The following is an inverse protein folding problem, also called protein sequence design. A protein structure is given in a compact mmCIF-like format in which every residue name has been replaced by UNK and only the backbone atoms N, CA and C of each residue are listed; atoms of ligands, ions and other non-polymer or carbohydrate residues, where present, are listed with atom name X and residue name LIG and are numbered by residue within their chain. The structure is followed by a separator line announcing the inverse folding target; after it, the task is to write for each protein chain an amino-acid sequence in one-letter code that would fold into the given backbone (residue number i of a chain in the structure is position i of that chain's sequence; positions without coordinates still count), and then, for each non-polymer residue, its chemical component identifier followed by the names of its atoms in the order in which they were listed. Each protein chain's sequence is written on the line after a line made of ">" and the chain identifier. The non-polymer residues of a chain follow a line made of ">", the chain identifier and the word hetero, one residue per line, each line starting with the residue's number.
data_IF_959812732521
#
_entry.id   IF_959812732521
#
_cell.length_a   1.000
_cell.length_b   1.000
_cell.length_c   1.000
_cell.angle_alpha   90.00
_cell.angle_beta   90.00
_cell.angle_gamma   90.00
#
_symmetry.space_group_name_H-M   'P 1'
#
loop_
_entity.id
_entity.type
_entity.pdbx_description
1 polymer ?
#
# COMPACT_ATOMS: atom_id res chain seq x y z
N UNK A 1 2.09 -15.05 -10.29
CA UNK A 1 0.85 -13.93 -10.52
C UNK A 1 0.77 -13.34 -11.60
N UNK A 2 -0.01 -13.09 -12.46
CA UNK A 2 -0.08 -12.28 -13.97
C UNK A 2 -0.33 -11.28 -13.48
N UNK A 3 0.69 -10.09 -13.78
CA UNK A 3 0.99 -8.59 -13.64
C UNK A 3 0.76 -7.64 -15.29
N UNK A 4 -0.26 -7.08 -15.29
CA UNK A 4 -0.29 -5.78 -16.35
C UNK A 4 0.06 -4.11 -15.87
N UNK A 5 0.95 -3.66 -16.60
CA UNK A 5 1.76 -2.49 -16.04
C UNK A 5 0.33 -1.44 -16.87
N UNK A 6 -0.19 -0.85 -16.47
CA UNK A 6 -0.98 0.20 -16.40
C UNK A 6 -0.21 1.47 -17.74
N UNK A 7 -1.00 1.82 -18.90
CA UNK A 7 -0.25 2.74 -18.81
C UNK A 7 0.15 4.16 -18.24
N UNK A 8 1.18 4.75 -18.43
CA UNK A 8 1.61 5.68 -17.19
C UNK A 8 2.22 6.63 -18.39
N UNK A 9 1.41 8.14 -17.45
CA UNK A 9 1.89 9.91 -18.32
C UNK A 9 3.01 10.28 -18.18
N UNK A 10 3.63 10.54 -16.54
CA UNK A 10 4.82 10.77 -16.56
C UNK A 10 4.79 9.96 -14.59
N UNK A 11 5.96 9.54 -14.44
CA UNK A 11 6.51 9.01 -13.32
C UNK A 11 6.91 9.57 -12.23
N UNK A 12 6.29 11.01 -11.87
CA UNK A 12 6.03 11.41 -11.08
C UNK A 12 5.29 11.34 -9.38
N UNK A 13 5.52 11.45 -8.58
CA UNK A 13 4.92 12.04 -6.71
C UNK A 13 4.73 13.45 -7.07
N UNK A 14 3.86 14.03 -7.86
CA UNK A 14 2.92 14.50 -8.17
C UNK A 14 1.68 14.92 -7.89
N UNK A 15 1.13 15.14 -7.50
CA UNK A 15 -0.84 14.84 -7.11
C UNK A 15 -1.55 15.18 -8.63
N UNK A 16 -1.73 15.73 -9.38
CA UNK A 16 -2.12 15.85 -10.84
C UNK A 16 -1.40 14.22 -11.73
N UNK A 17 0.13 14.38 -11.70
CA UNK A 17 0.66 13.18 -12.67
C UNK A 17 -0.74 11.66 -11.45
N UNK A 18 -0.67 11.58 -10.47
CA UNK A 18 -1.15 10.83 -10.00
C UNK A 18 -2.49 10.59 -10.57
N UNK A 19 -3.52 11.88 -10.13
CA UNK A 19 -4.49 11.90 -10.54
C UNK A 19 -4.76 11.41 -11.86
N UNK A 20 -3.77 11.60 -12.85
CA UNK A 20 -4.03 10.83 -14.21
C UNK A 20 -3.64 9.64 -14.67
N UNK A 21 -2.74 8.50 -13.33
CA UNK A 21 -1.83 7.38 -13.29
C UNK A 21 -3.79 6.91 -12.78
N UNK A 22 -4.60 7.41 -11.62
CA UNK A 22 -5.84 6.63 -11.13
C UNK A 22 -7.12 6.31 -11.90
N UNK A 23 -6.81 7.23 -13.39
CA UNK A 23 -8.18 7.34 -13.67
C UNK A 23 -8.70 6.31 -14.34
N UNK A 24 -10.08 5.91 -14.09
CA UNK A 24 -10.57 5.00 -14.56
C UNK A 24 -10.77 4.09 -16.40
N UNK A 25 -10.44 5.34 -16.89
CA UNK A 25 -9.90 4.93 -18.38
C UNK A 25 -8.71 3.89 -18.23
N UNK A 26 -7.66 4.36 -17.77
CA UNK A 26 -6.22 3.50 -17.27
C UNK A 26 -6.54 1.90 -16.80
N UNK A 27 -7.69 2.21 -15.89
CA UNK A 27 -7.17 0.67 -14.89
C UNK A 27 -8.79 0.10 -15.72
N UNK A 28 -9.53 0.66 -16.30
CA UNK A 28 -10.30 -0.44 -17.58
C UNK A 28 -9.38 -1.00 -18.38
N UNK A 29 -8.55 -0.09 -19.13
CA UNK A 29 -7.54 -0.54 -20.10
C UNK A 29 -6.85 -1.47 -19.10
N UNK A 30 -6.09 -1.60 -18.60
CA UNK A 30 -5.58 -2.63 -17.74
C UNK A 30 -6.49 -3.92 -17.29
N UNK A 31 -7.41 -3.86 -16.50
CA UNK A 31 -8.34 -4.63 -15.99
C UNK A 31 -8.77 -5.29 -17.85
N UNK A 32 -8.88 -4.86 -18.66
CA UNK A 32 -9.11 -5.76 -20.49
C UNK A 32 -7.95 -6.53 -20.22
N UNK A 33 -6.45 -5.92 -20.18
CA UNK A 33 -5.58 -7.13 -20.07
C UNK A 33 -5.68 -8.35 -19.58
N UNK A 34 -6.05 -7.64 -18.19
CA UNK A 34 -5.79 -8.91 -17.29
C UNK A 34 -6.49 -10.12 -17.34
N UNK A 35 -7.94 -9.94 -18.05
CA UNK A 35 -9.05 -10.61 -18.39
C UNK A 35 -8.81 -12.11 -18.78
N UNK A 36 -8.12 -12.20 -19.75
CA UNK A 36 -7.68 -13.60 -20.37
C UNK A 36 -6.61 -14.18 -18.95
N UNK A 37 -6.04 -13.89 -18.14
CA UNK A 37 -5.79 -14.92 -16.80
C UNK A 37 -6.76 -15.20 -15.81
N UNK A 38 -7.68 -14.60 -15.96
CA UNK A 38 -8.83 -15.43 -14.91
C UNK A 38 -8.67 -15.31 -13.35
N UNK A 39 -8.21 -14.38 -13.16
CA UNK A 39 -7.77 -14.16 -11.40
C UNK A 39 -9.02 -14.03 -10.62
N UNK A 40 -8.39 -14.35 -9.83
CA UNK A 40 -9.65 -15.07 -8.23
C UNK A 40 -9.83 -13.81 -7.82
N UNK A 41 -9.02 -12.75 -7.66
CA UNK A 41 -9.25 -11.30 -6.67
C UNK A 41 -7.96 -10.26 -7.67
N UNK A 42 -8.31 -9.08 -7.56
CA UNK A 42 -7.21 -8.39 -8.18
C UNK A 42 -6.90 -6.99 -7.16
N UNK A 43 -5.40 -6.81 -7.54
CA UNK A 43 -5.02 -5.61 -7.06
C UNK A 43 -4.60 -4.43 -8.03
N UNK A 44 -5.20 -3.04 -7.26
CA UNK A 44 -4.55 -1.71 -7.66
C UNK A 44 -3.10 -1.71 -7.18
N UNK A 45 -2.32 -2.27 -7.80
CA UNK A 45 -1.03 -2.31 -6.81
C UNK A 45 -0.12 -0.91 -7.12
N UNK A 46 -1.15 0.24 -6.74
CA UNK A 46 -0.27 1.47 -6.38
C UNK A 46 -1.10 2.17 -5.24
N UNK A 47 -0.18 2.84 -4.35
CA UNK A 47 -0.15 3.42 -2.83
C UNK A 47 -1.06 4.93 -3.19
N UNK A 48 -0.32 5.65 -4.01
CA UNK A 48 -0.45 6.78 -4.29
C UNK A 48 -1.49 7.25 -5.68
N UNK A 49 -1.40 6.46 -6.74
CA UNK A 49 -2.59 6.74 -7.43
C UNK A 49 -3.93 6.20 -7.17
N UNK A 50 -4.14 5.94 -5.61
CA UNK A 50 -5.50 5.33 -4.99
C UNK A 50 -5.69 6.62 -4.01
N UNK A 51 -4.19 6.88 -3.26
CA UNK A 51 -4.76 7.40 -1.36
C UNK A 51 -5.11 8.97 -2.15
N UNK A 52 -4.45 9.84 -3.23
CA UNK A 52 -4.76 10.89 -3.74
C UNK A 52 -6.64 11.39 -4.17
N UNK A 53 -7.04 10.59 -4.33
CA UNK A 53 -8.46 10.34 -4.86
C UNK A 53 -9.31 10.53 -3.50
N UNK A 54 -8.62 10.24 -2.57
CA UNK A 54 -9.10 9.85 -0.94
C UNK A 54 -9.88 8.42 -1.30
N UNK A 55 -10.21 8.49 0.05
CA UNK A 55 -11.03 6.80 0.43
C UNK A 55 -12.63 6.77 -0.24
N UNK A 56 -13.10 7.40 -0.96
CA UNK A 56 -14.35 7.57 -1.79
C UNK A 56 -13.78 7.01 -3.02
N UNK A 57 -12.85 8.05 -3.41
CA UNK A 57 -12.41 7.50 -4.88
C UNK A 57 -11.77 6.23 -4.90
N UNK A 58 -10.94 6.26 -3.71
CA UNK A 58 -10.65 4.65 -4.06
C UNK A 58 -11.25 3.47 -4.28
N UNK A 59 -12.56 3.70 -3.37
CA UNK A 59 -13.08 2.50 -3.45
C UNK A 59 -13.82 2.60 -4.49
N UNK A 60 -14.22 3.82 -5.23
CA UNK A 60 -14.73 3.86 -6.92
C UNK A 60 -13.87 2.89 -7.86
N UNK A 61 -12.23 3.58 -7.82
CA UNK A 61 -11.20 2.90 -8.39
C UNK A 61 -11.52 1.46 -8.76
N UNK A 62 -11.30 0.81 -6.89
CA UNK A 62 -11.52 -0.76 -6.89
C UNK A 62 -13.21 -1.28 -7.40
N UNK A 63 -14.34 -0.70 -7.29
CA UNK A 63 -15.16 -1.01 -7.44
C UNK A 63 -15.29 -1.22 -9.34
N UNK A 64 -15.20 -0.59 -10.03
CA UNK A 64 -14.71 0.11 -11.33
C UNK A 64 -14.02 -1.17 -11.99
N UNK A 65 -12.84 -1.33 -11.43
CA UNK A 65 -12.06 -2.75 -11.83
C UNK A 65 -12.48 -4.24 -11.60
N UNK A 66 -13.29 -3.96 -10.15
CA UNK A 66 -13.98 -5.45 -9.89
C UNK A 66 -15.20 -5.80 -11.25
N UNK A 67 -15.72 -4.42 -11.17
CA UNK A 67 -16.73 -4.88 -12.27
C UNK A 67 -16.46 -5.22 -13.68
N UNK A 68 -15.35 -4.58 -14.19
CA UNK A 68 -15.27 -4.63 -15.39
C UNK A 68 -14.40 -6.18 -15.52
N UNK A 69 -13.66 -7.04 -14.16
CA UNK A 69 -13.41 -8.13 -14.38
C UNK A 69 -14.38 -9.28 -13.30
N UNK A 70 -15.27 -8.74 -13.00
CA UNK A 70 -16.25 -9.87 -12.78
C UNK A 70 -15.81 -10.47 -11.08
N UNK A 71 -14.93 -10.03 -10.56
CA UNK A 71 -13.97 -10.76 -9.39
C UNK A 71 -13.98 -9.63 -8.14
N UNK A 72 -13.54 -9.91 -6.89
CA UNK A 72 -13.58 -8.63 -6.28
C UNK A 72 -12.31 -8.38 -6.49
N UNK A 73 -11.92 -6.78 -5.84
CA UNK A 73 -10.93 -5.94 -6.08
C UNK A 73 -10.47 -5.02 -5.29
N UNK A 74 -9.25 -4.18 -4.73
CA UNK A 74 -8.71 -3.48 -4.21
C UNK A 74 -7.76 -2.64 -4.49
N UNK A 75 -7.19 -1.74 -3.64
CA UNK A 75 -6.26 -1.46 -4.31
C UNK A 75 -4.94 -1.01 -2.86
N UNK A 76 -3.82 -0.70 -3.24
CA UNK A 76 -2.88 -0.63 -1.87
C UNK A 76 -3.28 0.28 -1.04
N UNK A 77 -3.78 1.59 -1.07
CA UNK A 77 -4.17 2.27 0.39
C UNK A 77 -5.48 1.87 0.79
N UNK A 78 -6.28 1.29 0.23
CA UNK A 78 -7.32 0.82 0.70
C UNK A 78 -6.90 -0.45 1.56
N UNK A 79 -6.04 -1.53 1.01
CA UNK A 79 -4.76 -2.21 1.93
C UNK A 79 -4.42 -1.79 3.31
N UNK A 80 -3.75 -1.16 3.53
CA UNK A 80 -3.15 -0.54 4.31
C UNK A 80 -4.04 -0.45 5.73
N UNK A 81 -5.38 0.26 5.32
CA UNK A 81 -6.71 0.80 6.26
C UNK A 81 -6.68 -0.90 7.12
N UNK A 82 -7.45 -1.77 6.18
CA UNK A 82 -7.63 -2.93 5.99
C UNK A 82 -6.66 -3.93 7.14
N UNK A 83 -5.62 -3.90 6.99
CA UNK A 83 -4.01 -4.91 7.36
C UNK A 83 -4.31 -3.83 8.64
N UNK A 84 -4.47 -2.49 9.06
CA UNK A 84 -4.54 -2.02 10.68
C UNK A 84 -5.62 -2.40 11.47
N UNK A 85 -6.81 -2.48 10.86
CA UNK A 85 -8.23 -2.87 11.29
C UNK A 85 -7.57 -4.75 11.51
N UNK A 86 -7.25 -5.31 10.88
CA UNK A 86 -6.77 -6.84 10.92
C UNK A 86 -6.16 -7.04 12.29
N UNK A 87 -5.28 -5.94 12.53
CA UNK A 87 -4.05 -6.36 13.42
C UNK A 87 -4.80 -5.18 14.92
N UNK A 88 -5.90 -4.96 15.17
CA UNK A 88 -6.53 -3.76 15.95
C UNK A 88 -5.24 -2.86 15.82
N UNK A 89 -5.03 -2.09 14.70
CA UNK A 89 -3.98 -1.18 15.18
C UNK A 89 -5.11 0.46 14.97
N UNK A 90 -4.37 1.39 15.73
CA UNK A 90 -5.69 2.35 15.72
C UNK A 90 -4.36 3.63 15.56
N UNK A 91 -3.53 3.71 16.22
CA UNK A 91 -2.17 4.50 15.89
C UNK A 91 -1.07 4.39 15.22
N UNK A 92 -0.43 4.94 14.18
CA UNK A 92 0.71 4.33 13.33
C UNK A 92 1.23 5.75 13.33
N UNK A 93 2.61 5.37 13.16
CA UNK A 93 3.42 6.92 12.07
C UNK A 93 3.89 6.54 10.65
N UNK A 94 3.45 7.37 9.42
CA UNK A 94 4.18 6.91 8.50
C UNK A 94 5.76 7.03 8.18
N UNK A 95 6.32 6.33 7.73
CA UNK A 95 7.42 6.55 6.54
C UNK A 95 7.91 6.44 5.26
N UNK A 96 7.05 8.03 4.73
CA UNK A 96 7.12 8.27 3.46
C UNK A 96 8.27 8.33 2.80
N UNK A 97 8.21 7.87 1.61
CA UNK A 97 10.06 8.12 0.43
C UNK A 97 9.19 10.06 -0.40
N UNK A 98 7.68 9.72 -0.20
CA UNK A 98 6.88 10.93 -0.85
C UNK A 98 7.61 12.55 -0.45
N UNK A 99 7.47 13.29 -1.40
CA UNK A 99 7.27 15.03 -0.77
C UNK A 99 5.99 14.79 -0.03
N UNK A 100 6.33 16.10 1.00
CA UNK A 100 5.41 16.19 2.15
C UNK A 100 3.90 16.52 1.74
N UNK A 101 3.81 17.24 1.25
CA UNK A 101 2.32 17.24 0.13
C UNK A 101 1.41 16.04 -0.18
N UNK A 102 2.31 15.53 -1.18
CA UNK A 102 1.88 13.45 -1.01
C UNK A 102 1.68 12.92 0.04
N UNK A 103 2.43 12.80 1.01
CA UNK A 103 2.67 12.04 2.27
C UNK A 103 1.39 12.51 2.86
N UNK A 104 0.99 13.97 2.81
CA UNK A 104 -0.45 14.59 3.46
C UNK A 104 -1.10 13.62 3.06
N UNK A 105 -1.88 13.27 1.44
CA UNK A 105 -2.84 12.48 1.03
C UNK A 105 -2.85 11.24 1.96
N UNK A 106 -1.65 10.61 1.91
CA UNK A 106 -1.96 9.32 2.90
C UNK A 106 -2.68 9.15 3.84
N UNK A 107 -1.67 10.47 5.02
CA UNK A 107 -2.86 10.35 5.99
C UNK A 107 -3.72 10.94 6.29
N UNK A 108 -4.73 12.01 5.29
CA UNK A 108 -5.86 11.85 4.91
C UNK A 108 -6.23 10.87 4.61
N UNK A 109 -6.14 9.69 4.23
CA UNK A 109 -6.77 9.02 3.79
C UNK A 109 -6.62 7.69 4.35
N UNK A 110 -5.26 7.58 5.41
CA UNK A 110 -5.55 6.78 6.84
C UNK A 110 -6.67 7.27 8.25
N UNK A 111 -6.70 8.52 8.35
CA UNK A 111 -7.73 9.35 8.65
C UNK A 111 -9.34 8.93 8.64
N UNK A 112 -9.16 9.02 7.46
CA UNK A 112 -10.69 8.36 6.92
C UNK A 112 -10.87 7.69 6.94
N UNK A 113 -10.27 6.29 6.76
CA UNK A 113 -10.14 4.77 7.46
C UNK A 113 -10.50 4.71 9.04
N UNK A 114 -10.26 5.43 9.92
CA UNK A 114 -10.38 5.68 11.34
C UNK A 114 -8.91 5.09 12.10
N UNK A 115 -7.84 5.49 11.01
CA UNK A 115 -6.62 5.14 11.66
C UNK A 115 -5.56 6.38 12.18
N UNK A 116 -5.29 6.43 13.32
CA UNK A 116 -4.97 7.89 13.94
C UNK A 116 -3.22 8.12 13.35
N UNK A 117 -3.15 9.07 12.43
CA UNK A 117 -1.19 9.03 12.41
C UNK A 117 -0.69 9.97 13.68
N UNK A 118 0.15 9.24 14.55
CA UNK A 118 0.57 10.20 15.68
C UNK A 118 2.63 10.64 14.87
N UNK A 119 2.70 10.32 13.65
CA UNK A 119 4.31 10.59 13.52
C UNK A 119 4.10 10.52 11.66
N UNK A 120 5.17 11.87 11.32
CA UNK A 120 5.37 11.20 9.85
C UNK A 120 6.28 11.97 9.42
N UNK A 121 7.20 10.94 8.70
CA UNK A 121 8.23 11.27 8.28
C UNK A 121 7.93 11.26 6.77
N UNK A 122 8.97 12.36 5.86
CA UNK A 122 8.65 12.51 4.33
C UNK A 122 10.50 12.80 3.98
N UNK A 123 10.56 11.93 3.06
CA UNK A 123 12.54 12.22 2.36
C UNK A 123 12.11 12.63 0.93
N UNK A 124 10.71 13.44 0.75
CA UNK A 124 11.19 14.18 -1.12
C UNK A 124 11.59 13.54 -1.95
N UNK A 125 11.48 12.08 -2.09
CA UNK A 125 11.89 11.91 -3.27
C UNK A 125 10.66 11.67 -4.39
N UNK A 126 11.26 12.09 -5.69
CA UNK A 126 10.34 12.79 -6.21
C UNK A 126 10.15 11.89 -7.84
N UNK A 127 10.26 10.44 -7.66
CA UNK A 127 10.05 9.38 -8.74
C UNK A 127 9.85 8.20 -8.13
N UNK A 128 9.38 7.12 -8.70
CA UNK A 128 9.18 5.89 -8.53
C UNK A 128 10.55 5.31 -8.59
N UNK A 129 11.08 5.40 -10.03
CA UNK A 129 12.31 4.90 -10.09
C UNK A 129 13.63 5.03 -9.51
N UNK A 130 13.40 6.84 -8.49
CA UNK A 130 14.70 6.68 -7.64
C UNK A 130 14.01 5.70 -6.38
N UNK A 131 12.89 5.80 -5.86
CA UNK A 131 12.68 4.74 -4.50
C UNK A 131 13.20 3.63 -5.08
N UNK A 132 13.22 2.96 -6.24
CA UNK A 132 13.35 1.67 -6.85
C UNK A 132 15.29 1.58 -6.22
N UNK A 133 15.45 2.47 -6.28
CA UNK A 133 17.48 2.47 -5.63
C UNK A 133 17.59 2.30 -4.23
N UNK A 134 16.83 2.68 -3.27
CA UNK A 134 16.84 3.09 -1.84
C UNK A 134 17.38 0.92 -1.30
N UNK A 135 18.54 1.46 -0.93
CA UNK A 135 19.52 0.47 -0.08
C UNK A 135 18.50 0.06 1.53
N UNK A 136 18.13 -1.26 1.68
CA UNK A 136 17.81 -1.80 2.73
C UNK A 136 18.15 -0.97 4.22
N UNK A 137 19.72 -0.51 3.72
CA UNK A 137 19.80 0.23 5.22
C UNK A 137 19.41 1.68 5.35
N UNK A 138 18.73 2.31 4.11
CA UNK A 138 18.32 3.62 3.89
C UNK A 138 16.63 3.69 4.52
N UNK A 139 15.77 2.30 4.23
CA UNK A 139 14.99 1.97 4.31
C UNK A 139 14.61 1.72 5.80
N UNK A 140 15.74 1.24 6.51
CA UNK A 140 15.12 1.24 8.04
C UNK A 140 15.57 2.27 8.64
N UNK A 141 16.17 3.24 8.15
CA UNK A 141 16.83 4.50 9.08
C UNK A 141 15.53 5.30 8.74
N UNK A 142 14.54 5.23 7.06
CA UNK A 142 13.61 6.45 7.49
C UNK A 142 12.56 5.51 7.92
N UNK A 143 12.11 4.25 8.18
CA UNK A 143 11.43 3.59 9.48
C UNK A 143 11.90 4.41 10.86
N UNK A 144 13.00 3.78 11.21
CA UNK A 144 13.16 4.38 13.00
C UNK A 144 13.41 5.92 13.00
N UNK A 145 13.67 7.06 11.81
CA UNK A 145 12.91 8.08 11.95
C UNK A 145 11.71 8.77 11.86
N UNK A 146 10.95 7.98 10.92
CA UNK A 146 9.56 8.05 11.54
C UNK A 146 8.95 7.82 12.47
N UNK A 147 9.32 6.43 13.43
CA UNK A 147 8.98 6.09 14.28
C UNK A 147 8.51 6.56 15.86
N UNK A 148 7.29 6.57 16.51
CA UNK A 148 7.13 7.48 17.31
C UNK A 148 6.44 6.21 18.35
N UNK A 149 6.92 7.00 20.10
CA UNK A 149 6.60 6.08 21.14
C UNK A 149 4.97 5.71 20.88
N UNK A 150 4.01 6.80 20.89
CA UNK A 150 2.87 6.59 20.80
C UNK A 150 2.46 5.75 19.72
N UNK A 151 3.10 5.12 18.31
CA UNK A 151 2.96 4.33 17.21
C UNK A 151 2.62 3.05 17.78
N UNK A 152 1.35 2.16 17.54
CA UNK A 152 1.48 0.84 17.56
C UNK A 152 1.86 -0.07 16.61
N UNK A 153 2.05 0.76 15.19
CA UNK A 153 2.96 0.20 13.62
C UNK A 153 3.39 1.45 13.09
N UNK A 154 4.09 1.09 12.43
CA UNK A 154 5.09 2.02 11.11
C UNK A 154 4.43 1.55 9.91
N UNK A 155 3.82 2.46 9.00
CA UNK A 155 3.66 2.03 7.66
C UNK A 155 4.47 2.58 6.86
N UNK A 156 5.20 1.53 5.68
CA UNK A 156 5.95 1.96 4.64
C UNK A 156 5.00 2.30 3.35
N UNK A 157 4.52 3.45 2.71
CA UNK A 157 3.60 3.07 1.88
C UNK A 157 4.21 3.37 0.40
N UNK A 158 5.20 2.66 0.13
CA UNK A 158 5.68 2.85 -1.09
C UNK A 158 5.81 1.60 -2.59
N UNK A 159 4.77 1.15 -2.93
CA UNK A 159 5.43 -0.27 -3.63
C UNK A 159 6.59 0.02 -4.42
N UNK A 160 7.43 1.50 -5.44
CA UNK A 160 8.96 1.12 -5.27
C UNK A 160 9.85 0.73 -4.74
N UNK A 161 9.78 0.58 -3.90
CA UNK A 161 10.41 0.04 -2.15
C UNK A 161 10.62 -1.41 -2.21
N UNK A 162 12.00 -1.92 -2.50
CA UNK A 162 12.04 -3.77 -2.45
C UNK A 162 12.48 -4.06 -1.04
N UNK A 163 10.83 -3.98 -0.29
CA UNK A 163 10.79 -3.99 1.24
C UNK A 163 10.22 -5.61 1.74
N UNK A 164 9.79 -6.25 0.84
CA UNK A 164 9.72 -7.71 1.12
C UNK A 164 10.54 -8.76 1.37
N UNK A 165 11.65 -8.30 1.17
CA UNK A 165 13.13 -9.09 1.73
C UNK A 165 13.51 -8.88 3.16
N UNK A 166 13.02 -7.44 3.66
CA UNK A 166 13.28 -6.98 4.84
C UNK A 166 12.56 -6.77 6.12
N UNK A 167 10.92 -7.21 5.90
CA UNK A 167 10.23 -6.73 6.61
C UNK A 167 10.31 -7.30 8.15
N UNK A 168 11.43 -8.26 8.63
CA UNK A 168 11.43 -8.38 9.75
C UNK A 168 12.23 -7.44 10.61
N UNK A 169 13.39 -7.20 9.83
CA UNK A 169 14.77 -6.21 9.70
C UNK A 169 14.05 -5.00 10.67
N UNK A 170 12.87 -4.39 9.57
CA UNK A 170 11.95 -3.19 9.58
C UNK A 170 11.52 -3.05 11.14
N UNK A 171 10.67 -4.70 11.11
CA UNK A 171 10.17 -4.86 12.44
C UNK A 171 10.95 -4.82 13.82
N UNK A 172 12.21 -5.67 13.84
CA UNK A 172 13.32 -5.72 14.63
C UNK A 172 14.31 -4.47 14.66
N UNK A 173 14.14 -3.30 14.01
CA UNK A 173 14.85 -1.81 14.34
C UNK A 173 13.90 -0.77 15.24
N UNK A 174 12.77 -1.64 14.85
CA UNK A 174 11.30 -0.66 15.50
C UNK A 174 10.90 -0.72 16.70
N UNK A 175 10.53 -2.65 17.09
CA UNK A 175 10.28 -3.07 17.44
C UNK A 175 8.76 -3.13 18.11
N UNK A 176 8.11 -3.16 16.79
CA UNK A 176 6.43 -2.83 16.21
C UNK A 176 6.29 -3.58 15.07
N UNK A 177 5.27 -3.53 14.59
CA UNK A 177 4.84 -3.96 13.14
C UNK A 177 5.04 -2.73 12.61
N UNK A 178 5.50 -3.41 10.98
CA UNK A 178 5.97 -2.33 10.04
C UNK A 178 4.95 -2.97 8.76
N UNK A 179 3.87 -2.23 8.36
CA UNK A 179 3.17 -2.98 7.39
C UNK A 179 3.80 -2.19 6.07
N UNK A 180 4.36 -2.75 5.18
CA UNK A 180 4.89 -2.36 3.90
C UNK A 180 4.12 -2.43 2.54
N UNK A 181 4.23 -1.24 1.61
CA UNK A 181 2.94 -1.33 0.36
C UNK A 181 2.76 -2.68 -0.42
N UNK A 182 4.25 -3.56 -0.68
CA UNK A 182 4.17 -4.47 -1.19
C UNK A 182 3.46 -5.22 -0.21
N UNK A 183 3.67 -5.70 1.32
CA UNK A 183 3.27 -6.55 1.98
C UNK A 183 1.67 -6.68 2.01
N UNK A 184 1.22 -5.69 2.47
CA UNK A 184 -0.27 -5.31 2.47
C UNK A 184 -1.13 -5.64 0.91
N UNK A 185 -0.32 -5.29 -0.12
CA UNK A 185 -1.16 -5.43 -1.37
C UNK A 185 -1.43 -7.26 -1.45
N UNK A 186 -0.26 -7.65 -1.12
CA UNK A 186 -0.27 -9.17 -1.52
C UNK A 186 -1.21 -10.10 -0.43
N UNK A 187 -1.28 -9.14 0.87
CA UNK A 187 -2.48 -9.82 1.78
C UNK A 187 -3.53 -9.15 1.44
N UNK A 188 -4.04 -8.31 1.14
CA UNK A 188 -5.26 -7.96 0.78
C UNK A 188 -6.05 -8.87 -0.58
N UNK A 189 -4.88 -9.01 -1.66
CA UNK A 189 -5.10 -9.77 -2.87
C UNK A 189 -5.42 -11.41 -2.15
N UNK A 190 -4.89 -12.03 -1.46
CA UNK A 190 -5.12 -13.50 -0.62
C UNK A 190 -6.34 -12.93 0.10
N UNK A 191 -6.29 -12.36 1.16
CA UNK A 191 -7.75 -12.07 1.64
C UNK A 191 -8.69 -11.86 0.76
N UNK A 192 -8.73 -10.95 -0.06
CA UNK A 192 -9.81 -11.01 -1.37
C UNK A 192 -10.31 -12.67 -2.05
N UNK A 193 -9.41 -13.28 -2.26
CA UNK A 193 -9.60 -14.80 -2.82
C UNK A 193 -9.68 -15.55 -1.73
N UNK A 194 -9.83 -15.02 -0.24
CA UNK A 194 -11.05 -16.23 0.77
C UNK A 194 -9.37 -16.97 1.21
N UNK A 195 -7.83 -17.13 1.20
CA UNK A 195 -7.26 -17.04 1.52
C UNK A 195 -6.08 -16.83 1.58
N UNK A 196 -5.68 -15.71 3.48
CA UNK A 196 -4.14 -15.67 3.83
C UNK A 196 -3.76 -16.72 4.35
N UNK A 197 -2.31 -17.47 4.09
CA UNK A 197 -1.79 -18.56 4.64
C UNK A 197 -0.67 -17.69 5.45
N UNK A 198 -0.16 -18.60 6.52
CA UNK A 198 0.47 -18.47 7.61
C UNK A 198 2.02 -18.56 6.54
N UNK A 199 2.63 -17.12 6.79
CA UNK A 199 4.35 -16.92 6.21
C UNK A 199 4.50 -15.64 6.96
N UNK A 200 5.17 -16.55 8.09
CA UNK A 200 5.90 -15.81 9.41
C UNK A 200 7.02 -14.66 8.68
N UNK A 201 8.04 -15.11 8.02
CA UNK A 201 9.08 -14.54 6.89
C UNK A 201 8.96 -12.97 6.27
N UNK A 202 7.26 -13.07 6.31
CA UNK A 202 6.66 -11.47 5.75
C UNK A 202 5.87 -10.88 6.74
N UNK A 203 6.30 -10.89 7.91
CA UNK A 203 6.12 -9.71 8.98
C UNK A 203 4.53 -9.92 10.23
N UNK A 204 5.04 -9.84 10.89
CA UNK A 204 3.59 -9.87 12.10
C UNK A 204 2.25 -10.03 10.83
N UNK A 205 2.01 -9.03 9.99
CA UNK A 205 0.61 -9.28 9.24
C UNK A 205 -0.12 -10.63 8.99
N UNK A 206 1.36 -11.38 8.44
CA UNK A 206 1.49 -12.79 8.14
C UNK A 206 1.84 -13.88 8.97
N UNK A 207 2.03 -13.39 9.70
CA UNK A 207 2.46 -14.36 11.10
C UNK A 207 1.02 -14.39 12.04
N UNK A 208 0.24 -13.54 11.51
CA UNK A 208 -1.10 -13.78 12.68
C UNK A 208 -2.50 -14.65 11.70
N UNK A 209 -2.74 -15.67 12.23
CA UNK A 209 -3.89 -16.28 11.20
C UNK A 209 -5.00 -15.77 11.53
N UNK A 210 -5.61 -15.08 10.44
CA UNK A 210 -6.90 -14.79 10.40
C UNK A 210 -7.76 -15.90 11.32
N UNK A 211 -8.43 -15.16 12.29
CA UNK A 211 -9.64 -15.78 12.11
C UNK A 211 -10.76 -16.13 11.42
N UNK A 212 -10.66 -17.52 11.06
CA UNK A 212 -12.00 -17.53 9.78
C UNK A 212 -12.70 -18.84 10.90
N UNK A 213 -13.97 -17.75 12.06
CA UNK A 213 -14.30 -18.72 12.32
C UNK A 213 -15.83 -18.85 11.61
#
# INVERSE_FOLDING_TARGET
>A
MPVVITSVGEDAHRVDALLDLGRAERLAEGAAELKPARPDSVMWACTSGSFVFGREGANIQAAGVAQALGVPASSTSIAFVDACRALGVQRVAVAASYPEDVAQHFVRFLTAGGVDVVSMGSNGIITAAEVGTLAPEQVVAMVKAADHPDAEAVLVPDTAMHTLGIVDELESAVGKPVLTANQVTVWKGLELAGVVPSLPDLGTLFATRGNSE
#
